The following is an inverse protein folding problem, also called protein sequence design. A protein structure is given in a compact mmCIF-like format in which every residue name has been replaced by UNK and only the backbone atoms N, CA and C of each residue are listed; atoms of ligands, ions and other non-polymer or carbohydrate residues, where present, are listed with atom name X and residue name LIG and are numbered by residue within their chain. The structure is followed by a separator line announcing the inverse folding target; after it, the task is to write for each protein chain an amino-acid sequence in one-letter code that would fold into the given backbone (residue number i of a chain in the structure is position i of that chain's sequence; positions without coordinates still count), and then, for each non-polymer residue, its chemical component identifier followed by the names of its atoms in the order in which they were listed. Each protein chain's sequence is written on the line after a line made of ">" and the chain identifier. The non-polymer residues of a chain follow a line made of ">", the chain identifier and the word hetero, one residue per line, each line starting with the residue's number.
data_IF_986670374892
#
_entry.id   IF_986670374892
#
_cell.length_a   1.000
_cell.length_b   1.000
_cell.length_c   1.000
_cell.angle_alpha   90.00
_cell.angle_beta   90.00
_cell.angle_gamma   90.00
#
_symmetry.space_group_name_H-M   'P 1'
#
loop_
_entity.id
_entity.type
_entity.pdbx_description
1 polymer ?
#
# COMPACT_ATOMS: atom_id res chain seq x y z
N UNK A 1 11.04 -74.78 -42.97
CA UNK A 1 11.60 -74.58 -40.96
C UNK A 1 12.40 -73.49 -40.90
N UNK A 2 12.49 -72.85 -39.99
CA UNK A 2 12.56 -71.95 -39.12
C UNK A 2 14.02 -71.29 -40.10
N UNK A 3 14.29 -69.41 -39.95
CA UNK A 3 13.42 -68.49 -38.66
C UNK A 3 14.13 -67.66 -38.97
N UNK A 4 13.66 -66.22 -38.19
CA UNK A 4 14.32 -65.19 -37.81
C UNK A 4 14.42 -64.08 -38.90
N UNK A 5 13.37 -62.97 -38.78
CA UNK A 5 14.03 -61.67 -38.98
C UNK A 5 14.45 -61.19 -37.58
N UNK A 6 15.76 -60.41 -37.09
CA UNK A 6 15.57 -59.11 -36.70
C UNK A 6 16.69 -58.14 -37.57
N UNK A 7 16.23 -57.03 -37.64
CA UNK A 7 17.38 -55.92 -37.80
C UNK A 7 17.68 -55.71 -36.78
N UNK A 8 18.66 -54.49 -36.81
CA UNK A 8 18.56 -52.95 -36.65
C UNK A 8 19.02 -52.16 -37.99
N UNK A 9 18.19 -50.86 -38.53
CA UNK A 9 18.82 -50.06 -38.99
C UNK A 9 19.01 -49.39 -37.52
N UNK A 10 20.37 -48.42 -37.77
CA UNK A 10 21.34 -48.01 -36.83
C UNK A 10 20.63 -46.36 -37.52
N UNK A 11 19.93 -45.90 -36.70
CA UNK A 11 19.91 -44.26 -36.34
C UNK A 11 20.16 -43.76 -34.91
N UNK A 12 21.20 -43.42 -34.73
CA UNK A 12 21.36 -42.64 -33.75
C UNK A 12 20.70 -41.80 -33.08
N UNK A 13 19.58 -41.64 -31.89
CA UNK A 13 19.76 -40.60 -30.87
C UNK A 13 19.18 -40.87 -29.56
N UNK A 14 19.81 -41.08 -28.35
CA UNK A 14 19.85 -40.45 -27.36
C UNK A 14 18.30 -40.84 -26.68
N UNK A 15 18.23 -41.59 -26.15
CA UNK A 15 18.26 -41.90 -24.57
C UNK A 15 17.72 -40.20 -23.92
N UNK A 16 16.86 -39.50 -23.19
CA UNK A 16 16.27 -40.32 -22.06
C UNK A 16 14.70 -39.95 -22.12
N UNK A 17 14.10 -40.86 -21.39
CA UNK A 17 12.56 -40.88 -20.81
C UNK A 17 12.46 -40.69 -19.46
N UNK A 18 13.01 -39.38 -19.00
CA UNK A 18 12.91 -38.65 -17.71
C UNK A 18 11.89 -37.69 -17.87
N UNK A 19 10.97 -37.41 -17.23
CA UNK A 19 10.03 -36.37 -16.97
C UNK A 19 9.53 -36.08 -18.27
N UNK A 20 8.27 -36.35 -18.32
CA UNK A 20 6.62 -36.26 -18.37
C UNK A 20 7.02 -35.22 -16.59
N UNK A 21 6.76 -34.04 -16.81
CA UNK A 21 6.23 -32.82 -16.23
C UNK A 21 6.52 -31.56 -16.92
N UNK A 22 5.59 -30.50 -17.10
CA UNK A 22 4.48 -30.29 -16.63
C UNK A 22 3.77 -29.43 -17.40
N UNK A 23 2.37 -29.02 -17.73
CA UNK A 23 2.10 -28.42 -18.44
C UNK A 23 1.55 -26.84 -18.08
N UNK A 24 2.33 -26.47 -17.08
CA UNK A 24 2.28 -25.49 -16.54
C UNK A 24 2.56 -24.16 -17.45
N UNK A 25 1.83 -23.53 -18.17
CA UNK A 25 2.03 -22.57 -18.60
C UNK A 25 2.80 -21.13 -18.05
N UNK A 26 4.15 -21.29 -18.77
CA UNK A 26 5.21 -20.12 -18.71
C UNK A 26 4.33 -18.87 -19.41
N UNK A 27 3.05 -18.58 -17.77
CA UNK A 27 3.39 -16.65 -18.36
C UNK A 27 4.50 -16.46 -17.35
N UNK A 28 5.17 -15.62 -18.59
CA UNK A 28 6.28 -15.02 -18.36
C UNK A 28 5.70 -13.44 -17.32
N UNK A 29 6.67 -13.36 -16.73
CA UNK A 29 6.20 -12.23 -15.64
C UNK A 29 5.85 -10.86 -16.53
N UNK A 30 4.62 -10.23 -15.93
CA UNK A 30 4.26 -8.96 -17.08
C UNK A 30 5.38 -7.92 -16.40
N UNK A 31 6.05 -7.64 -17.25
CA UNK A 31 7.13 -6.06 -16.76
C UNK A 31 6.10 -4.95 -16.48
N UNK A 32 4.64 -5.16 -16.48
CA UNK A 32 3.81 -3.59 -16.38
C UNK A 32 2.92 -4.07 -14.87
N UNK A 33 3.13 -5.14 -14.40
CA UNK A 33 2.50 -5.43 -13.06
C UNK A 33 3.51 -4.87 -11.68
N UNK A 34 4.69 -5.33 -12.48
CA UNK A 34 5.74 -5.17 -11.14
C UNK A 34 5.92 -3.87 -10.63
N UNK A 35 6.19 -2.98 -12.02
CA UNK A 35 5.86 -1.75 -12.02
C UNK A 35 4.71 -0.71 -11.49
N UNK A 36 3.90 -1.39 -11.88
CA UNK A 36 2.50 -0.45 -10.90
C UNK A 36 2.31 -1.07 -9.32
N UNK A 37 3.05 -2.11 -8.81
CA UNK A 37 3.00 -2.50 -7.66
C UNK A 37 3.90 -1.99 -6.43
N UNK A 38 5.36 -1.36 -7.69
CA UNK A 38 6.25 -0.77 -6.99
C UNK A 38 6.01 0.95 -6.84
N UNK A 39 5.40 1.30 -7.39
CA UNK A 39 4.64 2.69 -8.04
C UNK A 39 3.67 2.95 -6.45
N UNK A 40 2.76 1.78 -6.61
CA UNK A 40 1.67 1.95 -5.22
C UNK A 40 2.29 1.30 -4.20
N UNK A 41 3.23 0.40 -4.03
CA UNK A 41 4.24 0.36 -2.45
C UNK A 41 4.93 1.78 -2.24
N UNK A 42 5.91 2.88 -3.18
CA UNK A 42 5.92 4.14 -2.60
C UNK A 42 5.17 5.17 -2.91
N UNK A 43 3.99 5.50 -3.05
CA UNK A 43 2.90 6.08 -2.51
C UNK A 43 2.44 5.88 -1.33
N UNK A 44 1.87 4.58 -0.90
CA UNK A 44 1.68 4.09 0.10
C UNK A 44 2.84 4.31 1.55
N UNK A 45 4.16 4.44 0.85
CA UNK A 45 5.40 4.62 2.39
C UNK A 45 5.44 5.80 1.89
N UNK A 46 4.91 6.75 1.47
CA UNK A 46 4.94 8.17 1.51
C UNK A 46 3.84 8.65 2.24
N UNK A 47 2.74 8.30 2.19
CA UNK A 47 1.08 8.29 3.13
C UNK A 47 2.32 7.85 4.68
N UNK A 48 2.25 7.01 4.37
CA UNK A 48 2.99 6.31 5.87
C UNK A 48 3.91 7.11 6.92
N UNK A 49 4.40 8.01 6.03
CA UNK A 49 5.87 8.47 6.68
C UNK A 49 5.16 9.85 7.05
N UNK A 50 4.55 10.64 6.06
CA UNK A 50 4.03 11.66 6.52
C UNK A 50 2.48 11.44 7.84
N UNK A 51 1.74 10.49 7.40
CA UNK A 51 1.08 10.60 8.76
C UNK A 51 1.52 9.92 10.06
N UNK A 52 2.74 9.99 10.27
CA UNK A 52 3.71 9.70 11.59
C UNK A 52 4.10 10.86 11.88
N UNK A 53 4.07 11.98 10.94
CA UNK A 53 4.93 13.09 11.21
C UNK A 53 3.39 14.36 11.68
N UNK A 54 2.74 14.00 11.24
CA UNK A 54 1.41 14.62 11.45
C UNK A 54 0.28 14.04 12.78
N UNK A 55 1.04 12.97 13.24
CA UNK A 55 0.73 12.19 14.48
C UNK A 55 1.36 13.00 15.65
N UNK A 56 2.65 13.35 15.20
CA UNK A 56 3.33 13.74 16.59
C UNK A 56 3.24 14.95 16.29
N UNK A 57 2.71 15.75 15.71
CA UNK A 57 2.27 16.77 15.62
C UNK A 57 1.10 17.16 16.40
N UNK A 58 0.16 16.73 16.40
CA UNK A 58 -1.30 16.39 17.13
C UNK A 58 -0.66 16.07 18.73
N UNK A 59 0.13 15.16 18.84
CA UNK A 59 0.30 14.72 20.09
C UNK A 59 0.96 16.15 20.45
N UNK A 60 1.79 16.79 20.20
CA UNK A 60 2.17 18.27 20.58
C UNK A 60 1.16 19.59 20.37
N UNK A 61 -0.02 19.03 19.65
CA UNK A 61 -0.86 20.43 19.87
C UNK A 61 -1.86 19.81 21.21
N UNK A 62 -1.79 18.76 21.51
CA UNK A 62 -2.42 17.95 22.91
C UNK A 62 -1.63 18.65 23.83
N UNK A 63 -0.50 18.30 24.20
CA UNK A 63 0.38 18.70 25.22
C UNK A 63 -0.16 20.54 25.47
N UNK A 64 -0.27 21.46 24.03
CA UNK A 64 -0.14 22.45 24.13
C UNK A 64 -1.59 23.37 24.87
N UNK A 65 -2.09 22.45 24.12
CA UNK A 65 -4.16 22.54 24.98
C UNK A 65 -4.20 22.07 26.36
N UNK A 66 -3.37 21.47 26.54
CA UNK A 66 -3.40 20.90 28.09
C UNK A 66 -2.98 22.02 28.82
N UNK A 67 -1.72 22.64 28.76
CA UNK A 67 -1.18 23.99 29.02
C UNK A 67 -1.82 24.89 29.18
N UNK A 68 -3.03 25.44 28.27
CA UNK A 68 -3.36 26.48 27.89
C UNK A 68 -4.65 26.70 28.90
N UNK A 69 -5.43 27.77 28.79
CA UNK A 69 -6.24 28.29 29.78
C UNK A 69 -7.24 27.66 29.36
N UNK A 70 -8.38 27.61 29.90
CA UNK A 70 -9.71 26.68 30.29
C UNK A 70 -10.47 26.95 28.83
N UNK A 71 -10.31 27.89 28.41
CA UNK A 71 -11.48 28.71 27.57
C UNK A 71 -10.52 28.33 26.20
N UNK A 72 -9.38 28.41 26.29
CA UNK A 72 -8.62 28.12 24.79
C UNK A 72 -8.45 26.42 25.01
N UNK A 73 -8.29 25.72 25.78
CA UNK A 73 -8.38 24.69 26.12
C UNK A 73 -9.42 23.77 25.55
N UNK A 74 -10.67 24.02 26.11
CA UNK A 74 -12.25 23.69 25.73
C UNK A 74 -11.93 23.79 24.02
N UNK A 75 -11.98 24.77 23.60
CA UNK A 75 -11.87 24.80 21.76
C UNK A 75 -10.86 23.81 20.97
N UNK A 76 -9.55 24.12 21.71
CA UNK A 76 -8.71 22.85 21.04
C UNK A 76 -8.72 21.34 21.04
N UNK A 77 -9.79 21.14 22.19
CA UNK A 77 -9.65 19.93 22.72
C UNK A 77 -10.73 19.01 21.31
N UNK A 78 -12.15 19.60 21.40
CA UNK A 78 -12.77 19.76 19.97
C UNK A 78 -12.17 19.48 18.64
N UNK A 79 -11.21 20.16 18.56
CA UNK A 79 -10.65 20.70 17.29
C UNK A 79 -9.42 19.29 17.02
N UNK A 80 -9.04 18.93 18.04
CA UNK A 80 -8.07 18.02 18.20
C UNK A 80 -8.82 16.59 18.24
N UNK A 81 -10.03 16.04 18.66
CA UNK A 81 -10.43 15.49 18.77
C UNK A 81 -10.99 15.06 16.96
N UNK A 82 -11.22 16.49 15.71
CA UNK A 82 -11.51 16.03 15.07
C UNK A 82 -10.59 15.30 13.97
N UNK A 83 -9.63 15.69 14.55
CA UNK A 83 -7.86 15.33 13.95
C UNK A 83 -7.47 14.17 14.18
N UNK A 84 -8.10 13.61 15.58
CA UNK A 84 -7.54 12.12 15.65
C UNK A 84 -8.60 11.43 14.86
N UNK A 85 -9.48 11.87 14.63
CA UNK A 85 -10.57 11.05 14.01
C UNK A 85 -10.22 11.10 11.95
N UNK A 86 -9.54 12.35 11.56
CA UNK A 86 -9.36 12.14 10.29
C UNK A 86 -8.03 11.37 10.49
N UNK A 87 -7.01 11.27 11.48
CA UNK A 87 -6.05 10.42 11.67
C UNK A 87 -6.24 8.99 11.70
N UNK A 88 -7.76 8.59 12.26
CA UNK A 88 -7.98 7.01 12.14
C UNK A 88 -8.54 6.15 10.37
N UNK A 89 -9.18 7.81 9.98
CA UNK A 89 -9.88 7.80 8.77
C UNK A 89 -8.37 7.57 7.83
N UNK A 90 -7.51 8.35 7.82
CA UNK A 90 -6.03 8.23 7.08
C UNK A 90 -5.33 6.21 7.07
N UNK A 91 -5.37 6.16 8.71
CA UNK A 91 -5.06 4.67 8.50
C UNK A 91 -5.96 3.51 8.23
N UNK A 92 -6.74 3.70 7.87
CA UNK A 92 -8.01 3.03 7.38
C UNK A 92 -7.97 3.27 6.03
N UNK A 93 -7.48 4.13 5.30
CA UNK A 93 -7.48 4.46 3.85
C UNK A 93 -6.32 4.00 3.10
N UNK A 94 -5.17 3.89 4.43
CA UNK A 94 -4.23 3.22 3.52
C UNK A 94 -4.65 1.71 3.65
N UNK A 95 -4.71 0.91 4.89
CA UNK A 95 -4.95 -0.54 4.37
C UNK A 95 -5.77 -0.91 3.22
N UNK A 96 -7.53 0.10 2.60
CA UNK A 96 -7.81 0.05 1.31
C UNK A 96 -6.82 -0.40 0.62
N UNK A 97 -6.07 1.07 0.23
CA UNK A 97 -5.11 1.19 -0.66
C UNK A 97 -4.13 -0.12 -0.77
N UNK A 98 -3.42 -0.66 0.19
CA UNK A 98 -3.21 -1.71 0.33
C UNK A 98 -3.37 -3.14 -0.48
N UNK A 99 -4.80 -3.02 -0.02
CA UNK A 99 -5.79 -3.89 -0.38
C UNK A 99 -6.01 -3.89 -1.95
N UNK A 100 -5.91 -2.51 -2.78
CA UNK A 100 -6.61 -2.84 -3.74
C UNK A 100 -6.06 -2.67 -5.46
N UNK A 101 -6.43 -2.74 -6.09
CA UNK A 101 -5.63 -3.01 -7.33
C UNK A 101 -6.29 -2.55 -8.69
N UNK A 102 -5.84 -2.14 -9.54
CA UNK A 102 -6.90 -1.73 -10.94
C UNK A 102 -7.03 -0.33 -10.85
N UNK A 103 -8.00 -0.06 -11.75
CA UNK A 103 -9.04 1.14 -11.55
C UNK A 103 -9.59 1.65 -10.19
N UNK A 104 -9.69 0.71 -8.94
CA UNK A 104 -10.00 1.05 -7.77
C UNK A 104 -8.86 1.84 -6.89
N UNK A 105 -7.83 1.50 -7.16
CA UNK A 105 -6.26 1.96 -6.62
C UNK A 105 -6.73 3.62 -6.99
N UNK A 106 -6.62 4.17 -8.23
CA UNK A 106 -6.72 5.07 -8.69
C UNK A 106 -8.03 6.07 -8.14
N UNK A 107 -8.61 5.70 -7.96
CA UNK A 107 -10.15 6.29 -7.18
C UNK A 107 -10.01 6.25 -5.03
N UNK A 108 -9.36 5.40 -4.84
CA UNK A 108 -8.86 5.42 -3.17
C UNK A 108 -7.77 6.59 -3.37
N UNK A 109 -6.88 6.68 -3.90
CA UNK A 109 -5.96 7.25 -4.44
C UNK A 109 -6.41 8.77 -3.89
N UNK A 110 -7.29 9.04 -4.99
CA UNK A 110 -7.94 10.57 -4.87
C UNK A 110 -8.16 10.83 -3.38
N UNK A 111 -8.98 9.80 -3.08
CA UNK A 111 -9.94 10.07 -1.53
C UNK A 111 -8.39 10.04 -0.35
N UNK A 112 -7.46 9.23 -0.79
CA UNK A 112 -6.40 9.02 0.19
C UNK A 112 -5.84 11.16 0.80
N UNK A 113 -5.30 11.10 -1.02
CA UNK A 113 -5.15 12.96 -1.30
C UNK A 113 -5.69 13.97 -0.40
N UNK A 114 -7.04 13.61 -0.44
CA UNK A 114 -8.13 14.26 0.06
C UNK A 114 -7.75 14.66 1.76
N UNK A 115 -8.26 13.23 2.38
CA UNK A 115 -8.28 12.87 3.53
C UNK A 115 -6.38 13.54 4.33
N UNK A 116 -5.20 13.29 3.65
CA UNK A 116 -4.12 13.86 4.24
C UNK A 116 -4.36 15.50 4.17
N UNK A 117 -4.94 16.03 2.98
CA UNK A 117 -4.75 17.94 2.84
C UNK A 117 -6.25 18.33 3.84
N UNK A 118 -6.93 17.37 4.30
CA UNK A 118 -7.68 17.89 4.97
C UNK A 118 -7.33 17.88 6.86
N UNK A 119 -6.07 16.68 7.03
CA UNK A 119 -5.92 16.96 8.07
C UNK A 119 -4.54 17.44 8.19
N UNK A 120 -3.54 17.65 7.21
CA UNK A 120 -2.79 18.98 7.13
C UNK A 120 -3.07 20.41 7.50
N UNK A 121 -4.35 20.95 6.75
CA UNK A 121 -5.03 21.86 6.97
C UNK A 121 -5.99 22.04 8.34
N UNK A 122 -6.09 21.08 9.16
CA UNK A 122 -6.79 21.29 10.17
C UNK A 122 -5.91 21.34 11.28
N UNK A 123 -4.51 20.43 10.66
CA UNK A 123 -3.75 20.65 12.09
C UNK A 123 -2.83 22.58 12.16
N UNK A 124 -2.70 22.28 10.82
CA UNK A 124 -2.38 24.17 10.83
C UNK A 124 -3.03 25.31 11.34
N UNK A 125 -4.87 24.95 11.74
CA UNK A 125 -5.59 25.56 11.76
C UNK A 125 -5.75 25.90 13.35
N UNK A 126 -5.41 24.41 13.68
CA UNK A 126 -4.88 24.10 15.42
C UNK A 126 -4.03 24.81 15.64
N UNK A 127 -2.91 24.66 15.16
CA UNK A 127 -1.79 25.51 15.21
C UNK A 127 -1.58 26.57 15.24
N UNK A 128 -2.24 27.55 14.72
CA UNK A 128 -2.57 29.22 14.70
C UNK A 128 -3.48 29.50 15.50
N UNK A 129 -4.05 28.69 16.12
CA UNK A 129 -4.30 29.23 17.99
C UNK A 129 -3.97 29.41 19.09
N UNK A 130 -2.15 28.98 19.03
CA UNK A 130 -1.04 29.00 19.84
C UNK A 130 0.07 29.89 19.38
N UNK A 131 -0.13 30.47 18.13
CA UNK A 131 0.63 31.57 18.01
C UNK A 131 0.16 33.21 18.71
#
# INVERSE_FOLDING_TARGET
>A
MCASVPTPFKIAAMLDLSEYTDAHQSLKPNNSKEHIMKTKNEYIEILATELKELSAEIDVLTEKADKASDLVKQSCVENIEGLRSKQAAAIEKMQELEESRGEAWEELKHTADSIWDELRTGLSAVAAKFK
#
